data_IF_072696819549
#
_entry.id   IF_072696819549
#
_cell.length_a   1.000
_cell.length_b   1.000
_cell.length_c   1.000
_cell.angle_alpha   90.00
_cell.angle_beta   90.00
_cell.angle_gamma   90.00
#
_symmetry.space_group_name_H-M   'P 1'
#
loop_
_entity.id
_entity.type
_entity.pdbx_description
1 polymer ?
#
# COMPACT_ATOMS: atom_id res chain seq x y z
N UNK A 1 17.14 -4.35 36.45
CA UNK A 1 17.35 -5.97 36.47
C UNK A 1 15.36 -6.39 35.75
N UNK A 2 15.91 -6.77 35.03
CA UNK A 2 16.12 -6.79 33.68
C UNK A 2 15.40 -6.76 32.06
N UNK A 3 16.26 -6.38 31.29
CA UNK A 3 16.61 -5.29 30.35
C UNK A 3 16.11 -7.22 29.29
N UNK A 4 14.71 -6.92 28.51
CA UNK A 4 14.55 -7.88 27.56
C UNK A 4 14.12 -7.38 26.10
N UNK A 5 15.35 -6.77 25.50
CA UNK A 5 15.51 -7.39 23.59
C UNK A 5 17.25 -7.73 23.90
N UNK A 6 17.26 -8.83 22.55
CA UNK A 6 17.16 -8.16 21.27
C UNK A 6 16.50 -9.74 20.38
N UNK A 7 16.95 -9.44 19.29
CA UNK A 7 16.75 -10.15 18.42
C UNK A 7 15.89 -11.81 17.97
N UNK A 8 14.87 -11.87 17.16
CA UNK A 8 14.75 -12.41 16.06
C UNK A 8 13.70 -11.77 14.88
N UNK A 9 14.83 -10.85 14.49
CA UNK A 9 14.29 -10.37 12.96
C UNK A 9 14.52 -11.46 12.39
N UNK A 10 13.01 -12.32 11.92
CA UNK A 10 12.71 -13.11 10.89
C UNK A 10 13.57 -12.74 9.84
N UNK A 11 14.78 -13.45 9.40
CA UNK A 11 14.85 -12.84 8.15
C UNK A 11 13.96 -13.39 7.14
N UNK A 12 13.72 -12.54 6.32
CA UNK A 12 12.48 -12.45 5.13
C UNK A 12 13.89 -13.18 4.27
N UNK A 13 13.83 -14.16 4.22
CA UNK A 13 14.36 -14.68 3.28
C UNK A 13 14.21 -14.23 1.69
N UNK A 14 15.43 -13.05 1.14
CA UNK A 14 14.34 -12.42 -0.10
C UNK A 14 14.81 -13.92 -1.05
N UNK A 15 13.98 -14.46 -1.30
CA UNK A 15 13.35 -15.30 -2.12
C UNK A 15 13.49 -14.97 -3.52
N UNK A 16 13.71 -13.43 -3.37
CA UNK A 16 14.08 -13.38 -5.34
C UNK A 16 15.05 -13.55 -6.03
N UNK A 17 14.49 -14.48 -7.27
CA UNK A 17 15.87 -14.56 -7.93
C UNK A 17 16.36 -13.52 -8.51
N UNK A 18 17.43 -13.77 -9.29
CA UNK A 18 18.44 -13.16 -9.26
C UNK A 18 17.81 -12.43 -11.14
N UNK A 19 17.22 -12.44 -11.79
CA UNK A 19 16.63 -11.83 -12.32
C UNK A 19 15.66 -11.04 -11.96
N UNK A 20 14.42 -11.44 -11.09
CA UNK A 20 14.09 -10.16 -10.06
C UNK A 20 14.51 -9.05 -9.14
N UNK A 21 15.61 -9.29 -8.89
CA UNK A 21 16.72 -8.36 -8.65
C UNK A 21 17.81 -7.30 -9.60
N UNK A 22 18.11 -8.17 -10.88
CA UNK A 22 18.60 -7.67 -11.93
C UNK A 22 16.82 -6.63 -12.49
N UNK A 23 16.18 -6.88 -12.77
CA UNK A 23 14.99 -6.63 -13.08
C UNK A 23 14.56 -4.96 -12.00
N UNK A 24 14.64 -5.36 -10.63
CA UNK A 24 14.64 -4.29 -10.24
C UNK A 24 15.20 -3.10 -10.09
N UNK A 25 16.88 -3.45 -10.33
CA UNK A 25 17.49 -2.57 -10.45
C UNK A 25 17.33 -1.51 -11.96
N UNK A 26 17.18 -2.80 -12.43
CA UNK A 26 17.29 -2.09 -14.13
C UNK A 26 15.70 -0.97 -14.22
N UNK A 27 15.10 -1.32 -13.01
CA UNK A 27 13.43 -1.00 -13.45
C UNK A 27 13.91 0.75 -12.54
N UNK A 28 14.72 0.97 -11.39
CA UNK A 28 14.96 2.08 -10.74
C UNK A 28 16.11 2.86 -11.12
N UNK A 29 16.42 2.16 -12.24
CA UNK A 29 17.77 3.22 -12.68
C UNK A 29 17.08 3.71 -13.77
N UNK A 30 16.17 3.11 -14.73
CA UNK A 30 16.22 3.19 -16.35
C UNK A 30 15.03 4.47 -16.79
N UNK A 31 14.60 4.72 -15.13
CA UNK A 31 13.53 5.60 -14.94
C UNK A 31 13.80 7.00 -14.03
N UNK A 32 15.34 6.83 -14.15
CA UNK A 32 15.55 8.54 -13.68
C UNK A 32 16.75 9.43 -14.40
N UNK A 33 16.18 10.73 -14.29
CA UNK A 33 16.69 11.52 -14.82
C UNK A 33 18.78 11.44 -15.38
N UNK A 34 19.10 11.25 -14.41
CA UNK A 34 20.63 10.65 -13.93
C UNK A 34 20.83 10.02 -14.74
N UNK A 35 19.86 8.66 -15.82
CA UNK A 35 20.60 7.84 -16.25
C UNK A 35 19.91 7.52 -17.92
N UNK A 36 19.22 8.77 -18.14
CA UNK A 36 19.28 9.81 -19.55
C UNK A 36 20.62 10.84 -19.63
N UNK A 37 20.91 11.35 -19.07
CA UNK A 37 22.54 12.32 -18.93
C UNK A 37 23.60 10.48 -19.36
N UNK A 38 23.72 10.05 -18.30
CA UNK A 38 25.02 9.18 -18.17
C UNK A 38 24.77 8.57 -19.89
N UNK A 39 23.45 7.80 -20.03
CA UNK A 39 23.19 6.95 -21.09
C UNK A 39 23.68 7.97 -22.71
N UNK A 40 23.11 9.48 -22.67
CA UNK A 40 23.79 10.54 -23.56
C UNK A 40 25.15 10.69 -23.69
N UNK A 41 25.51 10.79 -22.50
CA UNK A 41 27.27 10.85 -22.54
C UNK A 41 27.85 9.55 -23.01
N UNK A 42 27.69 8.60 -22.65
CA UNK A 42 28.38 7.64 -22.98
C UNK A 42 28.25 7.58 -24.39
N UNK A 43 26.90 7.68 -25.44
CA UNK A 43 26.83 7.64 -26.76
C UNK A 43 27.94 8.75 -26.96
N UNK A 44 27.93 10.42 -26.62
CA UNK A 44 28.36 11.46 -27.33
C UNK A 44 30.43 10.85 -27.11
N UNK A 45 30.60 10.36 -25.91
CA UNK A 45 32.06 9.33 -25.88
C UNK A 45 32.34 8.72 -26.61
N UNK A 46 31.48 7.28 -27.37
CA UNK A 46 31.53 6.98 -28.19
C UNK A 46 31.48 7.25 -29.43
N UNK A 47 31.14 8.39 -29.58
CA UNK A 47 30.96 9.01 -31.31
C UNK A 47 31.74 10.00 -31.34
N UNK A 48 32.10 10.74 -30.54
CA UNK A 48 33.16 12.38 -30.76
C UNK A 48 34.60 11.05 -31.28
N UNK A 49 35.02 10.56 -30.70
CA UNK A 49 36.53 9.51 -31.10
C UNK A 49 36.31 9.01 -32.30
N UNK A 50 35.11 8.48 -32.76
CA UNK A 50 35.11 7.87 -33.89
C UNK A 50 34.87 8.77 -35.12
N UNK A 51 34.16 10.06 -35.16
CA UNK A 51 33.86 11.35 -35.26
C UNK A 51 35.17 11.65 -35.90
N UNK A 52 36.24 12.13 -34.83
CA UNK A 52 36.82 12.53 -35.18
C UNK A 52 38.22 11.92 -35.60
N UNK A 53 38.27 10.43 -35.72
CA UNK A 53 39.19 9.71 -36.05
C UNK A 53 38.45 9.25 -38.20
N UNK A 54 37.45 10.02 -37.80
CA UNK A 54 36.73 9.58 -39.52
C UNK A 54 37.22 10.32 -40.41
N UNK A 55 38.38 10.91 -40.19
CA UNK A 55 39.03 11.08 -41.39
C UNK A 55 40.32 11.39 -41.33
N UNK A 56 40.88 10.01 -40.24
CA UNK A 56 42.04 8.94 -40.92
C UNK A 56 41.21 7.23 -41.03
N UNK A 57 41.85 7.06 -41.62
CA UNK A 57 41.81 5.35 -42.12
C UNK A 57 41.76 4.32 -40.61
N UNK A 58 42.06 5.15 -39.22
CA UNK A 58 41.51 4.50 -38.03
C UNK A 58 40.43 4.18 -37.51
N UNK A 59 39.54 4.89 -37.53
CA UNK A 59 37.99 4.79 -37.45
C UNK A 59 37.16 3.34 -36.75
N UNK A 60 36.81 3.01 -35.60
CA UNK A 60 36.79 2.07 -35.37
C UNK A 60 35.24 1.59 -36.17
N UNK A 61 34.07 2.89 -35.73
CA UNK A 61 32.90 2.71 -36.12
C UNK A 61 32.71 4.12 -36.98
N UNK A 62 32.80 4.36 -38.04
CA UNK A 62 32.43 5.37 -39.29
C UNK A 62 31.63 5.51 -39.56
N UNK A 63 31.21 6.97 -39.59
CA UNK A 63 29.59 6.94 -39.66
C UNK A 63 29.14 6.83 -40.46
N UNK A 64 28.05 5.42 -40.81
CA UNK A 64 26.81 5.58 -40.09
C UNK A 64 26.38 4.92 -38.51
N UNK A 65 27.83 4.48 -38.18
CA UNK A 65 28.19 4.43 -36.96
C UNK A 65 26.42 2.39 -36.98
N UNK A 66 27.85 1.30 -37.61
CA UNK A 66 26.62 0.48 -37.83
C UNK A 66 26.88 -0.44 -36.12
N UNK A 67 28.15 -0.35 -35.48
CA UNK A 67 28.38 -1.30 -34.19
C UNK A 67 27.39 -0.67 -33.10
N UNK A 68 26.92 0.29 -33.21
CA UNK A 68 26.70 1.76 -31.94
C UNK A 68 24.90 0.97 -32.10
N UNK A 69 24.48 1.18 -33.91
CA UNK A 69 23.26 0.53 -34.28
C UNK A 69 22.82 -0.75 -33.64
N UNK A 70 23.96 -1.52 -33.85
CA UNK A 70 23.55 -3.02 -33.42
C UNK A 70 23.04 -3.00 -32.05
N UNK A 71 23.83 -2.64 -31.29
CA UNK A 71 24.27 -2.54 -30.04
C UNK A 71 22.68 -1.88 -29.24
N UNK A 72 22.15 -0.98 -29.65
CA UNK A 72 21.13 0.17 -29.39
C UNK A 72 19.54 -0.88 -29.93
N UNK A 73 19.54 -1.41 -31.04
CA UNK A 73 18.54 -2.02 -31.52
C UNK A 73 18.55 -3.61 -30.78
N UNK A 74 19.19 -3.75 -29.99
CA UNK A 74 19.34 -5.10 -28.86
C UNK A 74 19.14 -4.59 -27.91
N UNK A 75 19.16 -3.92 -27.59
CA UNK A 75 18.82 -2.89 -26.47
C UNK A 75 17.44 -2.69 -25.95
N UNK A 76 17.11 -1.83 -27.06
CA UNK A 76 15.51 -2.01 -27.34
C UNK A 76 14.80 -3.04 -27.15
N UNK A 77 15.34 -3.90 -28.34
CA UNK A 77 14.35 -4.84 -28.28
C UNK A 77 14.19 -5.82 -27.02
N UNK A 78 15.20 -5.94 -26.24
CA UNK A 78 15.01 -6.54 -24.50
C UNK A 78 14.48 -5.67 -23.57
N UNK A 79 14.20 -3.90 -23.90
CA UNK A 79 13.72 -3.30 -23.17
C UNK A 79 11.97 -3.87 -22.95
N UNK A 80 11.51 -4.00 -24.01
CA UNK A 80 9.46 -4.45 -23.89
C UNK A 80 9.55 -5.68 -23.06
N UNK A 81 9.93 -6.57 -23.20
CA UNK A 81 9.57 -8.01 -22.36
C UNK A 81 10.46 -7.69 -21.11
N UNK A 82 11.27 -6.69 -20.29
CA UNK A 82 11.89 -6.30 -18.67
C UNK A 82 10.81 -5.65 -18.58
N UNK A 83 10.23 -4.50 -19.46
CA UNK A 83 8.89 -3.35 -18.66
C UNK A 83 7.95 -4.36 -18.47
N UNK A 84 7.39 -5.43 -19.13
CA UNK A 84 6.31 -6.09 -19.16
C UNK A 84 6.26 -7.06 -17.92
N UNK A 85 7.82 -7.47 -17.87
CA UNK A 85 7.94 -8.53 -16.68
C UNK A 85 7.56 -7.64 -15.50
N UNK A 86 8.25 -6.35 -15.46
CA UNK A 86 8.29 -5.51 -14.20
C UNK A 86 6.36 -5.07 -13.82
N UNK A 87 5.88 -5.08 -15.07
CA UNK A 87 4.86 -4.41 -14.62
C UNK A 87 3.84 -5.61 -14.52
N UNK A 88 3.97 -6.49 -15.27
CA UNK A 88 2.90 -8.05 -14.37
C UNK A 88 3.28 -7.87 -13.11
N UNK A 89 4.45 -8.41 -12.82
CA UNK A 89 4.97 -7.98 -11.11
C UNK A 89 4.20 -6.96 -10.32
N UNK A 90 3.85 -5.88 -11.01
CA UNK A 90 3.38 -4.35 -10.16
C UNK A 90 1.81 -5.14 -10.15
N UNK A 91 1.47 -5.36 -11.15
CA UNK A 91 -0.31 -5.83 -11.48
C UNK A 91 -0.15 -6.34 -10.55
N UNK A 92 0.18 -7.75 -9.79
CA UNK A 92 0.33 -8.45 -8.80
C UNK A 92 0.14 -8.30 -7.68
N UNK A 93 0.98 -7.04 -7.12
CA UNK A 93 1.03 -6.75 -5.85
C UNK A 93 -0.20 -5.59 -6.08
N UNK A 94 -0.60 -4.91 -6.87
CA UNK A 94 -1.93 -4.01 -6.48
C UNK A 94 -3.11 -4.87 -6.69
N UNK A 95 -3.15 -5.99 -7.71
CA UNK A 95 -4.69 -6.92 -7.03
C UNK A 95 -4.37 -7.99 -5.87
N UNK A 96 -3.44 -7.91 -4.93
CA UNK A 96 -2.81 -8.15 -3.62
C UNK A 96 -3.55 -7.16 -2.44
N UNK A 97 -3.16 -6.06 -3.14
CA UNK A 97 -3.52 -4.51 -2.31
C UNK A 97 -5.22 -4.39 -2.32
N UNK A 98 -5.54 -4.41 -3.50
CA UNK A 98 -7.14 -4.21 -3.87
C UNK A 98 -8.62 -5.03 -3.14
N UNK A 99 -7.24 -6.86 -2.91
CA UNK A 99 -8.62 -7.79 -2.26
C UNK A 99 -7.77 -8.06 -0.64
N UNK A 100 -7.00 -6.96 -0.45
CA UNK A 100 -6.72 -6.76 1.12
C UNK A 100 -7.84 -5.71 1.42
N UNK A 101 -7.66 -4.65 0.81
CA UNK A 101 -8.64 -3.28 1.14
C UNK A 101 -10.37 -3.65 0.49
N UNK A 102 -10.63 -4.57 -0.16
CA UNK A 102 -11.81 -4.90 -0.08
C UNK A 102 -12.08 -5.98 1.10
N UNK A 103 -11.41 -6.73 1.78
CA UNK A 103 -11.69 -7.83 2.90
C UNK A 103 -11.63 -6.78 4.03
N UNK A 104 -11.19 -5.78 4.31
CA UNK A 104 -11.24 -5.00 5.27
C UNK A 104 -12.33 -3.80 5.50
N UNK A 105 -12.80 -3.44 3.94
CA UNK A 105 -14.02 -2.80 3.64
C UNK A 105 -14.92 -3.62 4.27
N UNK A 106 -15.22 -4.79 3.89
CA UNK A 106 -16.20 -5.66 4.29
C UNK A 106 -16.69 -6.05 5.53
N UNK A 107 -15.05 -5.83 6.16
CA UNK A 107 -15.08 -6.24 7.63
C UNK A 107 -15.60 -5.07 8.57
N UNK A 108 -15.18 -3.92 8.22
CA UNK A 108 -15.54 -2.37 8.72
C UNK A 108 -17.36 -2.57 8.25
N UNK A 109 -17.78 -2.87 7.19
CA UNK A 109 -19.00 -2.77 7.05
C UNK A 109 -19.86 -3.54 7.73
N UNK A 110 -19.47 -5.04 8.54
CA UNK A 110 -19.54 -5.89 9.31
C UNK A 110 -20.11 -5.26 10.49
N UNK A 111 -18.66 -4.58 11.25
CA UNK A 111 -18.53 -4.11 12.32
C UNK A 111 -19.36 -2.74 12.77
N UNK A 112 -19.69 -2.03 11.45
CA UNK A 112 -21.03 -0.98 11.49
C UNK A 112 -22.32 -1.35 11.50
N UNK A 113 -22.44 -2.53 10.95
CA UNK A 113 -23.87 -3.13 11.37
C UNK A 113 -24.07 -3.77 12.78
N UNK A 114 -23.01 -4.45 13.42
CA UNK A 114 -23.21 -4.77 14.71
C UNK A 114 -22.80 -3.84 15.91
N UNK A 115 -22.49 -2.51 15.49
CA UNK A 115 -22.84 -1.53 16.27
C UNK A 115 -24.42 -1.29 16.28
N UNK A 116 -24.79 -0.86 14.93
CA UNK A 116 -25.92 -0.52 14.87
C UNK A 116 -26.80 -1.23 15.84
N UNK A 117 -26.97 -2.58 15.77
CA UNK A 117 -27.92 -3.61 15.90
C UNK A 117 -27.75 -3.34 17.67
N UNK A 118 -26.52 -2.53 18.14
CA UNK A 118 -25.89 -2.80 19.54
C UNK A 118 -26.98 -1.60 20.50
N UNK A 119 -26.52 0.01 19.10
CA UNK A 119 -27.08 1.14 20.01
C UNK A 119 -28.96 0.83 19.60
N UNK A 120 -29.22 0.13 18.80
CA UNK A 120 -30.89 -0.25 18.74
C UNK A 120 -31.20 -0.46 19.61
N UNK A 121 -30.55 -1.97 20.43
CA UNK A 121 -30.92 -2.59 21.69
C UNK A 121 -30.68 -1.61 22.73
N UNK A 122 -29.87 -0.60 22.85
CA UNK A 122 -29.83 0.16 23.74
C UNK A 122 -30.75 1.65 24.22
N UNK A 123 -30.88 1.89 23.18
CA UNK A 123 -32.25 2.65 22.72
C UNK A 123 -33.59 2.04 23.29
N UNK A 124 -33.48 0.98 23.23
CA UNK A 124 -34.96 -0.15 23.67
C UNK A 124 -34.75 -0.30 25.07
N UNK A 125 -33.56 -0.25 25.82
CA UNK A 125 -33.55 -0.66 27.42
C UNK A 125 -33.76 1.05 27.55
N UNK A 126 -33.15 1.97 27.14
CA UNK A 126 -33.34 3.35 27.52
C UNK A 126 -34.81 3.62 27.52
N UNK A 127 -35.72 3.16 26.44
CA UNK A 127 -37.53 3.49 26.75
C UNK A 127 -37.86 2.70 28.09
N UNK A 128 -37.45 1.60 27.87
CA UNK A 128 -37.94 0.73 28.73
C UNK A 128 -38.02 1.43 30.29
N UNK A 129 -36.77 1.50 30.46
CA UNK A 129 -36.25 2.59 31.89
C UNK A 129 -37.08 3.77 32.05
N UNK A 130 -37.20 4.51 31.11
CA UNK A 130 -37.81 5.72 31.24
C UNK A 130 -39.65 5.82 31.65
N UNK A 131 -39.78 4.43 30.74
CA UNK A 131 -41.52 3.95 31.20
C UNK A 131 -41.67 3.27 32.30
N UNK A 132 -40.65 2.69 32.97
CA UNK A 132 -40.74 2.08 34.32
C UNK A 132 -40.58 3.10 35.61
N UNK A 133 -39.65 4.21 34.71
CA UNK A 133 -39.51 5.31 35.65
C UNK A 133 -41.11 6.09 35.94
N UNK A 134 -41.20 6.37 34.67
CA UNK A 134 -42.88 7.21 34.73
C UNK A 134 -44.22 6.36 35.44
N UNK A 135 -44.51 4.91 35.46
CA UNK A 135 -44.88 4.44 35.98
C UNK A 135 -44.80 4.46 37.55
N UNK A 136 -43.56 3.58 37.86
CA UNK A 136 -43.46 4.23 39.52
C UNK A 136 -43.92 5.84 40.02
N UNK A 137 -43.69 6.52 39.11
CA UNK A 137 -43.37 7.98 39.53
C UNK A 137 -45.22 8.13 39.90
N UNK A 138 -45.97 7.38 38.70
CA UNK A 138 -47.77 7.76 39.19
C UNK A 138 -48.66 7.22 40.07
N UNK A 139 -47.41 5.89 40.42
CA UNK A 139 -47.81 4.76 41.81
C UNK A 139 -47.43 5.92 43.08
N UNK A 140 -46.52 6.51 42.92
CA UNK A 140 -46.02 6.92 44.64
C UNK A 140 -47.13 8.74 44.11
N UNK A 141 -47.69 9.04 43.53
CA UNK A 141 -48.43 9.89 43.43
C UNK A 141 -49.36 9.78 43.92
N UNK A 142 -50.26 8.43 43.60
CA UNK A 142 -51.27 7.87 44.35
C UNK A 142 -51.51 7.70 45.87
N UNK A 143 -50.65 7.10 46.36
CA UNK A 143 -50.08 6.78 47.34
C UNK A 143 -49.60 7.80 48.44
N UNK A 144 -51.14 8.38 49.03
CA UNK A 144 -51.00 9.33 49.73
C UNK A 144 -51.03 8.67 51.17
N UNK A 145 -49.89 8.93 52.10
CA UNK A 145 -49.81 8.49 53.29
C UNK A 145 -51.41 8.54 54.60
N UNK A 146 -51.87 7.24 54.72
CA UNK A 146 -52.56 6.91 55.84
C UNK A 146 -51.94 7.60 56.69
N UNK A 147 -52.10 9.02 57.20
CA UNK A 147 -51.70 9.98 58.52
C UNK A 147 -52.62 8.63 59.81
N UNK A 148 -51.99 7.59 60.37
CA UNK A 148 -52.95 7.39 61.29
C UNK A 148 -52.05 8.30 62.42
N UNK A 149 -53.67 8.98 63.23
CA UNK A 149 -53.83 9.96 64.10
C UNK A 149 -53.25 9.02 65.11
N UNK A 150 -51.86 9.51 65.61
CA UNK A 150 -51.66 8.85 67.08
C UNK A 150 -52.20 9.15 67.86
N UNK A 151 -53.36 8.53 68.57
CA UNK A 151 -54.24 8.72 69.44
C UNK A 151 -53.51 8.69 70.54
N UNK A 152 -53.59 9.83 70.99
CA UNK A 152 -53.83 10.16 72.78
C UNK A 152 -52.99 9.13 73.90
N UNK A 153 -52.03 9.27 75.07
CA UNK A 153 -51.05 8.74 75.64
C UNK A 153 -51.14 9.66 76.62
#
# INVERSE_FOLDING_TARGET
MAAEAPTAMSAVIDDRTFGERVSDAVTRVGGSWAFIFWFSAALAGWAAPNLLLARSARAFDPYPFIFLNLILSTVAALQAPVIMMSQNRHAEQDRRAAEHDYRVNLRAELEIMHLHDRLQLNEAQLQRIEAAIAALSASQAEWKPTATPLADA
#
